data_IF_873472603195
#
_entry.id   IF_873472603195
#
_cell.length_a   1.000
_cell.length_b   1.000
_cell.length_c   1.000
_cell.angle_alpha   90.00
_cell.angle_beta   90.00
_cell.angle_gamma   90.00
#
_symmetry.space_group_name_H-M   'P 1'
#
loop_
_entity.id
_entity.type
_entity.pdbx_description
1 polymer ?
#
# COMPACT_ATOMS: atom_id res chain seq x y z
N UNK A 1 -13.76 3.99 5.01
CA UNK A 1 -13.74 3.59 6.09
C UNK A 1 -13.94 1.44 5.83
N UNK A 2 -14.74 1.33 4.80
CA UNK A 2 -14.30 0.59 3.64
C UNK A 2 -13.29 -0.34 3.21
N UNK A 3 -12.52 0.92 2.94
CA UNK A 3 -11.08 0.54 2.06
C UNK A 3 -9.56 0.28 2.77
N UNK A 4 -10.32 0.58 4.38
CA UNK A 4 -8.83 0.03 5.90
C UNK A 4 -9.87 -1.64 5.93
N UNK A 5 -11.05 -1.89 6.34
CA UNK A 5 -11.44 -3.29 6.24
C UNK A 5 -10.72 -4.10 4.90
N UNK A 6 -11.18 -3.60 4.17
CA UNK A 6 -10.74 -4.44 2.62
C UNK A 6 -9.03 -4.80 2.84
N UNK A 7 -8.14 -3.76 3.01
CA UNK A 7 -6.48 -3.79 3.46
C UNK A 7 -6.44 -5.23 4.29
N UNK A 8 -7.10 -5.01 5.56
CA UNK A 8 -7.38 -5.74 6.92
C UNK A 8 -7.48 -7.21 5.86
N UNK A 9 -8.85 -7.34 5.22
CA UNK A 9 -9.22 -8.79 4.60
C UNK A 9 -7.69 -9.35 3.83
N UNK A 10 -7.33 -8.86 3.22
CA UNK A 10 -6.19 -8.70 2.30
C UNK A 10 -5.00 -9.37 2.94
N UNK A 11 -4.70 -8.96 3.89
CA UNK A 11 -3.91 -9.21 4.28
C UNK A 11 -4.02 -10.73 5.75
N UNK A 12 -4.87 -10.51 6.01
CA UNK A 12 -5.56 -11.99 6.68
C UNK A 12 -5.57 -13.22 6.04
N UNK A 13 -6.13 -12.94 4.47
CA UNK A 13 -5.63 -13.93 3.14
C UNK A 13 -4.06 -14.07 2.30
N UNK A 14 -3.58 -13.03 2.68
CA UNK A 14 -2.28 -13.51 2.19
C UNK A 14 -0.94 -13.90 3.22
N UNK A 15 -1.38 -13.78 4.39
CA UNK A 15 -0.25 -13.76 5.37
C UNK A 15 -1.10 -15.44 6.40
N UNK A 16 -2.15 -15.51 5.97
CA UNK A 16 -2.69 -17.17 6.52
C UNK A 16 -2.03 -18.31 5.69
N UNK A 17 -1.43 -19.30 6.90
CA UNK A 17 -0.64 -20.01 6.25
C UNK A 17 -1.89 -21.31 5.58
N UNK A 18 -3.03 -21.46 5.74
CA UNK A 18 -3.92 -22.34 5.08
C UNK A 18 -4.33 -21.51 3.57
N UNK A 19 -3.96 -20.68 3.19
CA UNK A 19 -3.59 -20.04 1.91
C UNK A 19 -2.20 -19.80 1.02
N UNK A 20 -1.33 -20.46 1.68
CA UNK A 20 0.39 -20.20 1.11
C UNK A 20 0.11 -21.39 0.33
N UNK A 21 -0.64 -22.35 0.06
CA UNK A 21 -0.50 -23.41 -1.20
C UNK A 21 -1.26 -22.64 -2.56
N UNK A 22 -2.27 -22.30 -2.12
CA UNK A 22 -3.45 -21.21 -2.61
C UNK A 22 -2.12 -20.42 -3.50
N UNK A 23 -1.61 -19.35 -3.06
CA UNK A 23 -1.19 -18.13 -3.44
C UNK A 23 0.45 -18.81 -4.57
N UNK A 24 1.11 -20.10 -4.01
CA UNK A 24 2.06 -20.41 -4.64
C UNK A 24 1.42 -21.42 -6.13
N UNK A 25 0.25 -21.79 -5.61
CA UNK A 25 -0.09 -21.90 -7.21
C UNK A 25 -0.61 -21.03 -8.48
N UNK A 26 -0.76 -20.23 -7.92
CA UNK A 26 -1.36 -19.30 -8.86
C UNK A 26 -0.36 -17.94 -9.18
N UNK A 27 0.35 -18.02 -8.02
CA UNK A 27 1.58 -16.70 -8.41
C UNK A 27 2.83 -17.61 -8.85
N UNK A 28 3.54 -18.61 -8.42
CA UNK A 28 4.40 -19.42 -8.46
C UNK A 28 5.47 -18.98 -7.11
N UNK A 29 5.30 -18.24 -6.36
CA UNK A 29 5.76 -18.34 -5.28
C UNK A 29 5.06 -17.73 -3.89
N UNK A 30 5.58 -17.70 -2.86
CA UNK A 30 4.95 -17.05 -1.69
C UNK A 30 5.38 -15.90 -1.64
N UNK A 31 5.00 -14.55 -0.82
CA UNK A 31 5.43 -13.57 -0.38
C UNK A 31 6.41 -13.43 1.01
N UNK A 32 7.52 -13.41 1.12
CA UNK A 32 7.91 -13.24 2.41
C UNK A 32 8.05 -12.62 3.32
N UNK A 33 7.80 -10.77 2.21
CA UNK A 33 7.05 -9.57 2.74
C UNK A 33 5.97 -8.68 2.25
N UNK A 34 4.80 -8.59 2.69
CA UNK A 34 3.92 -7.87 2.52
C UNK A 34 4.20 -6.25 2.86
N UNK A 35 3.92 -5.63 2.10
CA UNK A 35 3.41 -3.98 2.04
C UNK A 35 2.53 -3.63 1.86
N UNK A 36 2.06 -3.57 3.05
CA UNK A 36 0.23 -2.68 2.68
C UNK A 36 -0.02 -1.26 2.61
N UNK A 37 0.15 -0.49 1.47
CA UNK A 37 -0.18 0.73 0.65
C UNK A 37 -2.01 1.34 0.79
N UNK A 38 -2.22 2.35 1.82
CA UNK A 38 -3.26 2.74 1.07
C UNK A 38 -2.90 4.29 0.67
N UNK A 39 -3.49 4.49 -1.02
CA UNK A 39 -3.36 5.49 -1.57
C UNK A 39 -4.63 6.76 -1.17
N UNK A 40 -4.09 7.59 -0.68
CA UNK A 40 -4.60 8.83 -0.18
C UNK A 40 -4.48 10.18 -0.82
N UNK A 41 -4.98 10.86 -1.13
CA UNK A 41 -5.69 12.27 -1.75
C UNK A 41 -4.46 13.05 -2.09
N UNK A 42 -4.13 13.91 -1.67
CA UNK A 42 -2.40 14.62 -2.54
C UNK A 42 -2.12 14.93 -0.88
N UNK A 43 -0.52 14.96 -0.61
CA UNK A 43 0.06 15.85 0.02
C UNK A 43 0.06 16.78 1.17
N UNK A 44 -0.77 17.82 0.91
CA UNK A 44 -1.75 18.87 1.69
C UNK A 44 -2.83 18.25 2.33
N UNK A 45 -3.58 17.42 1.97
CA UNK A 45 -5.16 16.67 2.56
C UNK A 45 -4.53 15.81 3.58
N UNK A 46 -3.43 14.88 3.60
CA UNK A 46 -2.84 13.83 4.04
C UNK A 46 -2.09 14.54 5.27
N UNK A 47 -1.31 15.64 5.34
CA UNK A 47 -0.94 16.76 6.19
C UNK A 47 -1.67 17.37 7.36
N UNK A 48 -3.16 18.03 6.06
CA UNK A 48 -3.97 18.41 7.06
C UNK A 48 -4.79 17.09 8.28
N UNK A 49 -4.63 16.23 7.63
CA UNK A 49 -5.15 15.16 8.06
C UNK A 49 -4.71 14.16 8.83
N UNK A 50 -3.63 14.64 9.10
CA UNK A 50 -2.75 13.41 9.47
C UNK A 50 -2.80 12.57 10.72
N UNK A 51 -3.35 13.24 12.17
CA UNK A 51 -3.71 12.88 13.13
C UNK A 51 -4.87 12.56 13.30
N UNK A 52 -5.87 12.63 12.65
CA UNK A 52 -7.27 11.97 12.63
C UNK A 52 -6.93 10.40 12.09
N UNK A 53 -6.33 10.51 10.94
CA UNK A 53 -6.23 9.50 10.31
C UNK A 53 -5.71 7.99 10.94
N UNK A 54 -4.55 8.56 11.62
CA UNK A 54 -3.26 8.03 12.69
C UNK A 54 -4.55 7.80 13.93
N UNK A 55 -5.29 8.37 14.09
CA UNK A 55 -6.01 7.99 15.98
C UNK A 55 -7.04 6.75 14.69
N UNK A 56 -8.11 7.07 13.67
CA UNK A 56 -8.68 5.92 13.10
C UNK A 56 -7.97 4.85 13.37
N UNK A 57 -7.06 4.79 12.41
CA UNK A 57 -5.99 3.77 11.87
C UNK A 57 -5.70 2.76 13.43
N UNK A 58 -5.35 3.35 14.31
CA UNK A 58 -5.14 2.80 15.71
C UNK A 58 -6.18 2.04 16.02
N UNK A 59 -7.32 2.41 16.19
CA UNK A 59 -8.59 2.00 16.05
C UNK A 59 -9.04 0.65 15.63
N UNK A 60 -8.74 0.67 14.62
CA UNK A 60 -9.01 -0.43 13.38
C UNK A 60 -7.66 -1.16 13.38
N UNK A 61 -6.86 -1.08 14.42
CA UNK A 61 -5.78 -2.45 14.47
C UNK A 61 -4.52 -1.96 13.26
N UNK A 62 -5.42 -1.15 12.08
CA UNK A 62 -4.38 -0.70 10.97
C UNK A 62 -3.18 -0.05 11.22
N UNK A 63 -2.47 -0.67 11.99
CA UNK A 63 -1.34 0.31 11.70
C UNK A 63 0.00 -0.07 10.77
N UNK A 64 -0.36 -1.46 10.39
CA UNK A 64 0.70 -1.85 9.26
C UNK A 64 -0.21 -1.59 7.69
N UNK A 65 -0.82 -0.27 7.62
CA UNK A 65 -1.05 0.11 6.40
C UNK A 65 -0.48 1.07 6.30
N UNK A 66 0.55 1.46 5.29
CA UNK A 66 1.09 2.91 4.97
C UNK A 66 0.56 3.88 3.83
N UNK A 67 0.60 4.76 4.69
CA UNK A 67 -0.34 5.45 3.66
C UNK A 67 0.33 6.44 2.53
N UNK A 68 -0.05 6.61 1.57
CA UNK A 68 0.48 6.50 0.18
C UNK A 68 0.03 8.51 -0.35
N UNK A 69 0.59 9.06 -0.60
CA UNK A 69 0.02 10.12 -1.93
C UNK A 69 -0.01 10.46 -3.00
N UNK A 70 -1.15 10.86 -3.39
CA UNK A 70 -0.48 10.92 -5.10
C UNK A 70 0.47 11.65 -5.87
N UNK A 71 1.39 12.77 -4.99
CA UNK A 71 2.70 13.16 -5.33
C UNK A 71 3.63 12.10 -5.08
N UNK A 72 3.27 11.18 -3.91
CA UNK A 72 4.41 10.60 -4.13
C UNK A 72 4.57 9.34 -4.64
N UNK A 73 3.58 9.04 -5.18
CA UNK A 73 3.45 7.79 -6.12
C UNK A 73 3.67 8.15 -7.56
N UNK A 74 3.12 9.63 -8.13
CA UNK A 74 3.81 9.92 -9.30
C UNK A 74 5.67 10.25 -8.98
N UNK A 75 6.14 10.81 -8.12
CA UNK A 75 7.47 10.87 -8.24
C UNK A 75 8.20 9.72 -8.14
N UNK A 76 7.71 8.63 -7.12
CA UNK A 76 8.36 7.25 -7.58
C UNK A 76 7.84 6.55 -8.91
N UNK A 77 6.96 7.29 -9.89
CA UNK A 77 7.12 6.40 -11.50
C UNK A 77 7.65 7.17 -12.08
N UNK A 78 7.80 8.49 -11.74
CA UNK A 78 9.05 9.33 -12.27
C UNK A 78 10.54 8.81 -12.40
N UNK A 79 10.76 8.60 -11.14
CA UNK A 79 12.20 8.09 -10.42
C UNK A 79 12.36 6.82 -10.98
N UNK A 80 11.02 6.21 -11.50
CA UNK A 80 11.38 4.78 -11.32
C UNK A 80 11.63 4.29 -13.49
N UNK A 81 10.82 5.69 -14.63
CA UNK A 81 10.77 5.73 -15.62
C UNK A 81 12.41 6.26 -15.83
N UNK A 82 12.97 6.96 -15.28
CA UNK A 82 14.13 7.64 -15.26
C UNK A 82 15.48 6.62 -15.12
N UNK A 83 15.40 5.31 -14.08
CA UNK A 83 15.97 4.47 -13.89
C UNK A 83 16.24 3.81 -15.44
N UNK A 84 15.02 3.50 -15.67
CA UNK A 84 14.95 2.43 -16.64
C UNK A 84 14.98 3.09 -18.49
N UNK A 85 15.61 4.51 -17.80
CA UNK A 85 15.71 5.02 -19.28
C UNK A 85 14.44 5.27 -20.41
N UNK A 86 13.53 5.47 -19.98
CA UNK A 86 12.32 5.53 -20.79
C UNK A 86 11.74 7.10 -20.60
N UNK A 87 12.20 7.84 -19.32
CA UNK A 87 12.31 9.34 -19.28
C UNK A 87 13.17 10.19 -20.40
N UNK A 88 12.60 10.73 -21.79
CA UNK A 88 13.18 11.46 -22.87
C UNK A 88 12.36 12.92 -22.09
N UNK A 89 13.29 13.33 -21.16
CA UNK A 89 13.00 14.51 -20.60
C UNK A 89 13.84 15.57 -21.69
N UNK A 90 12.77 16.31 -22.37
CA UNK A 90 13.04 17.12 -23.46
C UNK A 90 13.07 18.19 -22.99
#
# INVERSE_FOLDING_TARGET
MSYIFQVNDYKDYIESEEYQKKLNQVFGFIPTKVEYNLLIGRSADKASNIYNLNKRMRQMGALHINLLTYDELLDYQVKYLDRIKLLKVL
#
